data_IF_702252082258
#
_entry.id   IF_702252082258
#
_cell.length_a   1.000
_cell.length_b   1.000
_cell.length_c   1.000
_cell.angle_alpha   90.00
_cell.angle_beta   90.00
_cell.angle_gamma   90.00
#
_symmetry.space_group_name_H-M   'P 1'
#
loop_
_entity.id
_entity.type
_entity.pdbx_description
1 polymer ?
#
# COMPACT_ATOMS: atom_id res chain seq x y z
N UNK A 1 12.19 3.36 -17.88
CA UNK A 1 12.30 3.84 -18.47
C UNK A 1 12.38 5.58 -17.97
N UNK A 2 12.81 6.82 -18.23
CA UNK A 2 13.01 7.89 -17.90
C UNK A 2 12.85 8.98 -19.36
N UNK A 3 11.68 9.64 -18.89
CA UNK A 3 11.40 10.67 -19.51
C UNK A 3 12.29 12.35 -19.24
N UNK A 4 12.13 13.18 -20.40
CA UNK A 4 12.76 14.15 -20.35
C UNK A 4 12.57 15.03 -19.19
N UNK A 5 11.33 15.08 -18.55
CA UNK A 5 10.48 16.03 -17.37
C UNK A 5 10.77 15.33 -16.10
N UNK A 6 11.97 14.18 -16.03
CA UNK A 6 12.19 13.41 -14.90
C UNK A 6 11.65 12.18 -14.64
N UNK A 7 10.32 12.19 -15.39
CA UNK A 7 9.17 10.61 -14.86
C UNK A 7 9.81 9.78 -15.34
N UNK A 8 9.82 8.22 -13.99
CA UNK A 8 10.37 7.13 -14.24
C UNK A 8 9.20 6.49 -15.20
N UNK A 9 8.92 6.02 -16.02
CA UNK A 9 8.33 4.96 -16.22
C UNK A 9 8.71 3.24 -15.98
N UNK A 10 8.07 2.45 -15.05
CA UNK A 10 8.20 1.75 -14.57
C UNK A 10 7.08 0.29 -15.74
N UNK A 11 7.73 -0.73 -16.00
CA UNK A 11 6.83 -1.71 -16.53
C UNK A 11 7.37 -3.05 -15.68
N UNK A 12 6.21 -3.85 -15.02
CA UNK A 12 6.37 -4.80 -13.99
C UNK A 12 5.69 -5.60 -14.97
N UNK A 13 6.20 -7.27 -15.55
CA UNK A 13 5.95 -8.43 -15.80
C UNK A 13 6.35 -9.53 -14.46
N UNK A 14 4.86 -10.35 -14.13
CA UNK A 14 5.78 -11.75 -13.52
C UNK A 14 4.39 -12.47 -13.41
N UNK A 15 5.49 -13.55 -13.44
CA UNK A 15 4.63 -14.97 -13.13
C UNK A 15 4.73 -15.51 -12.24
N UNK A 16 3.43 -15.98 -11.91
CA UNK A 16 3.66 -16.55 -10.27
C UNK A 16 3.24 -17.87 -10.77
N UNK A 17 4.12 -18.91 -9.68
CA UNK A 17 3.96 -20.27 -9.67
C UNK A 17 2.84 -20.65 -9.06
N UNK A 18 1.44 -21.25 -9.55
CA UNK A 18 0.89 -21.31 -9.20
C UNK A 18 0.17 -22.90 -8.26
N UNK A 19 1.22 -23.11 -7.95
CA UNK A 19 1.51 -24.29 -6.44
C UNK A 19 1.46 -23.59 -5.14
N UNK A 20 2.34 -21.99 -5.31
CA UNK A 20 2.29 -21.46 -3.84
C UNK A 20 0.84 -20.72 -3.97
N UNK A 21 0.80 -20.58 -2.91
CA UNK A 21 -0.65 -20.00 -2.14
C UNK A 21 -0.69 -18.69 -2.89
N UNK A 22 -1.86 -17.58 -2.71
CA UNK A 22 -1.96 -16.74 -3.16
C UNK A 22 -1.16 -15.79 -2.44
N UNK A 23 -0.85 -14.63 -3.00
CA UNK A 23 0.34 -13.58 -2.45
C UNK A 23 -0.57 -12.82 -1.43
N UNK A 24 0.40 -12.25 -0.29
CA UNK A 24 -0.31 -11.15 0.47
C UNK A 24 -0.53 -9.66 -0.58
N UNK A 25 0.86 -9.15 -1.32
CA UNK A 25 0.82 -8.34 -2.02
C UNK A 25 1.60 -8.28 -2.85
N UNK A 26 1.36 -7.77 -4.37
CA UNK A 26 2.54 -7.73 -5.12
C UNK A 26 2.79 -6.25 -5.62
N UNK A 27 4.07 -5.41 -5.39
CA UNK A 27 4.33 -3.83 -5.61
C UNK A 27 5.56 -3.20 -5.49
N UNK A 28 5.68 -2.57 -5.38
CA UNK A 28 7.27 -1.61 -5.51
C UNK A 28 7.30 -0.90 -3.85
N UNK A 29 8.18 -0.87 -3.18
CA UNK A 29 8.67 0.16 -1.78
C UNK A 29 10.02 1.36 -2.58
N UNK A 30 9.36 1.78 -2.09
CA UNK A 30 9.99 3.26 -2.10
C UNK A 30 10.53 3.38 -0.31
N UNK A 31 12.03 4.54 -0.73
CA UNK A 31 11.99 4.90 0.86
C UNK A 31 12.74 5.95 0.41
N UNK A 32 11.83 6.79 0.96
CA UNK A 32 11.90 8.56 0.85
C UNK A 32 12.69 9.06 2.33
N UNK A 33 13.20 10.50 1.69
CA UNK A 33 13.36 11.11 3.15
C UNK A 33 11.99 11.43 4.17
N UNK A 34 12.15 11.64 5.58
CA UNK A 34 11.47 11.80 6.47
C UNK A 34 10.35 12.53 6.36
N UNK A 35 11.27 14.15 5.91
CA UNK A 35 10.62 14.94 5.70
C UNK A 35 9.27 15.21 3.98
N UNK A 36 9.51 14.02 3.57
CA UNK A 36 8.69 13.95 2.27
C UNK A 36 7.18 13.49 3.17
N UNK A 37 6.43 13.51 3.80
CA UNK A 37 5.57 13.26 5.04
C UNK A 37 4.30 13.77 3.94
N UNK A 38 3.95 14.48 3.35
CA UNK A 38 2.56 15.35 3.16
C UNK A 38 2.26 14.22 1.72
N UNK A 39 0.85 13.81 2.04
CA UNK A 39 0.71 13.05 1.39
C UNK A 39 -0.82 13.31 0.77
N UNK A 40 -0.95 13.04 -0.61
CA UNK A 40 -2.19 13.36 -1.48
C UNK A 40 -2.92 12.18 -2.13
N UNK A 41 -3.97 11.95 -2.34
CA UNK A 41 -4.57 10.80 -2.84
C UNK A 41 -6.09 10.72 -3.46
N UNK A 42 -6.23 9.93 -4.74
CA UNK A 42 -7.86 9.95 -4.87
C UNK A 42 -8.07 8.69 -4.80
N UNK A 43 -8.92 7.96 -4.30
CA UNK A 43 -8.78 6.84 -3.51
C UNK A 43 -9.94 6.49 -2.61
N UNK A 44 -10.45 5.21 -2.30
CA UNK A 44 -11.03 5.12 -0.95
C UNK A 44 -10.41 5.80 0.35
N UNK A 45 -10.87 6.05 1.17
CA UNK A 45 -10.23 6.76 2.53
C UNK A 45 -11.37 7.81 3.16
N UNK A 46 -11.34 8.42 4.51
CA UNK A 46 -10.05 8.96 4.79
C UNK A 46 -9.06 8.01 5.68
N UNK A 47 -9.70 6.70 6.22
CA UNK A 47 -9.30 5.92 7.03
C UNK A 47 -8.83 4.59 5.73
N UNK A 48 -8.08 3.69 6.86
CA UNK A 48 -7.16 2.62 5.89
C UNK A 48 -8.42 1.69 5.22
N UNK A 49 -7.98 1.26 4.27
CA UNK A 49 -8.75 0.50 3.05
C UNK A 49 -8.25 -0.48 1.83
N UNK A 50 -9.06 -1.78 2.40
CA UNK A 50 -8.48 -2.82 1.49
C UNK A 50 -9.87 -3.42 0.71
N UNK A 51 -9.32 -4.20 -0.32
CA UNK A 51 -10.43 -4.67 -1.27
C UNK A 51 -11.79 -5.33 -0.70
N UNK A 52 -11.36 -5.65 0.70
CA UNK A 52 -12.43 -6.28 1.29
C UNK A 52 -12.94 -5.32 2.93
N UNK A 53 -12.38 -4.48 2.40
CA UNK A 53 -12.26 -3.81 3.80
C UNK A 53 -12.14 -2.20 3.50
N UNK A 54 -13.68 -1.69 2.92
CA UNK A 54 -13.88 -0.08 2.69
C UNK A 54 -15.26 0.38 2.61
N UNK A 55 -16.01 -0.50 3.51
CA UNK A 55 -17.31 0.02 3.01
C UNK A 55 -17.27 1.64 4.22
N UNK A 56 -16.90 1.66 4.97
CA UNK A 56 -16.67 3.04 6.09
C UNK A 56 -16.15 3.95 4.85
N UNK A 57 -15.22 3.79 4.02
CA UNK A 57 -14.84 4.57 3.08
C UNK A 57 -16.00 5.11 2.43
N UNK A 58 -15.13 6.29 1.48
CA UNK A 58 -15.74 6.69 0.24
C UNK A 58 -14.54 7.31 -0.68
N UNK A 59 -14.85 7.58 -1.99
CA UNK A 59 -13.79 7.55 -3.11
C UNK A 59 -14.06 9.26 -3.06
N UNK A 60 -12.43 9.72 -2.73
CA UNK A 60 -12.45 11.09 -3.09
C UNK A 60 -11.27 11.38 -3.47
N UNK A 61 -10.47 13.03 -3.06
CA UNK A 61 -9.54 13.27 -2.91
C UNK A 61 -9.10 14.16 -1.64
N UNK A 62 -8.19 13.20 -1.28
CA UNK A 62 -7.59 13.25 0.16
C UNK A 62 -6.48 14.22 0.48
N UNK A 63 -5.75 15.12 1.65
CA UNK A 63 -4.70 15.05 2.22
C UNK A 63 -4.46 15.21 3.55
N UNK A 64 -3.52 14.54 3.67
CA UNK A 64 -3.21 14.21 5.15
C UNK A 64 -1.33 14.08 5.30
N UNK A 65 -0.84 13.07 6.33
CA UNK A 65 0.58 13.16 6.48
C UNK A 65 0.58 11.98 6.85
N UNK A 66 1.92 11.38 6.45
CA UNK A 66 2.83 9.79 6.93
C UNK A 66 1.83 9.31 8.26
N UNK A 67 1.84 10.39 9.58
CA UNK A 67 1.71 9.86 11.08
C UNK A 67 -0.28 9.68 11.17
N UNK A 68 -0.49 10.40 9.95
CA UNK A 68 -2.42 10.38 10.31
C UNK A 68 -2.48 9.16 9.17
N UNK A 69 -1.94 8.33 8.81
CA UNK A 69 -1.94 7.10 7.93
C UNK A 69 -2.10 6.10 8.83
N UNK A 70 -1.09 6.30 9.73
CA UNK A 70 -1.23 4.99 11.31
C UNK A 70 -2.51 4.79 11.65
N UNK A 71 -2.76 3.71 11.81
CA UNK A 71 -3.86 2.91 12.43
C UNK A 71 -3.39 2.36 13.76
N UNK A 72 -3.32 2.50 14.97
CA UNK A 72 -2.77 2.68 16.56
C UNK A 72 -2.82 1.50 16.98
N UNK A 73 -3.05 -0.06 15.87
CA UNK A 73 -3.17 -1.03 16.67
C UNK A 73 -2.47 -1.80 17.93
N UNK A 74 -3.23 -1.91 18.93
CA UNK A 74 -2.43 -2.39 19.96
C UNK A 74 -1.23 -3.67 19.99
N UNK A 75 -1.59 -4.23 19.17
CA UNK A 75 -0.56 -5.55 18.64
C UNK A 75 -0.54 -4.69 17.30
N UNK A 76 0.75 -4.15 16.97
CA UNK A 76 1.23 -3.98 15.73
C UNK A 76 1.36 -4.58 14.41
N UNK A 77 0.60 -4.14 13.28
CA UNK A 77 0.29 -5.14 12.06
C UNK A 77 0.25 -4.51 10.78
N UNK A 78 -0.06 -4.94 9.65
CA UNK A 78 -0.30 -4.62 8.13
C UNK A 78 -0.97 -3.71 9.01
N UNK A 79 -0.98 -2.18 8.13
CA UNK A 79 -2.19 -1.12 8.33
C UNK A 79 -2.20 0.00 7.67
N UNK A 80 -3.24 1.37 7.25
CA UNK A 80 -2.87 2.04 7.01
C UNK A 80 -2.80 1.89 5.12
N UNK A 81 -3.22 0.95 4.68
CA UNK A 81 -3.43 0.88 3.11
C UNK A 81 -4.18 1.77 2.35
N UNK A 82 -4.62 2.22 1.58
CA UNK A 82 -5.90 2.55 0.60
C UNK A 82 -5.50 1.79 -0.57
N UNK A 83 -7.23 1.68 -1.14
CA UNK A 83 -7.57 0.71 -2.09
C UNK A 83 -8.27 1.96 -3.13
N UNK A 84 -7.58 0.93 -4.53
CA UNK A 84 -8.46 1.61 -5.45
C UNK A 84 -8.22 2.96 -5.81
N UNK A 85 -6.88 3.68 -5.87
CA UNK A 85 -6.06 4.85 -5.78
C UNK A 85 -6.22 5.25 -7.46
N UNK A 86 -6.31 6.32 -7.59
CA UNK A 86 -6.29 6.75 -9.18
C UNK A 86 -4.89 7.12 -9.21
N UNK A 87 -4.28 8.15 -8.54
CA UNK A 87 -2.95 8.44 -8.31
C UNK A 87 -2.56 8.33 -6.45
N UNK A 88 -1.39 8.46 -6.02
CA UNK A 88 -0.86 9.13 -4.57
C UNK A 88 0.03 9.49 -4.96
N UNK A 89 -0.07 10.68 -4.20
CA UNK A 89 1.25 11.86 -4.02
C UNK A 89 1.88 11.71 -2.60
N UNK A 90 3.46 11.54 -2.43
CA UNK A 90 4.21 11.29 -0.82
C UNK A 90 5.34 12.28 -1.21
N UNK A 91 5.04 13.16 -0.69
CA UNK A 91 5.98 14.45 -0.88
C UNK A 91 5.93 15.11 -1.81
N UNK A 92 6.95 15.32 -2.84
CA UNK A 92 7.20 15.62 -4.00
C UNK A 92 6.59 14.46 -5.12
N UNK A 93 6.71 13.57 -4.96
CA UNK A 93 7.02 12.29 -5.73
C UNK A 93 5.15 11.64 -6.14
N UNK A 94 4.98 11.89 -7.30
CA UNK A 94 2.95 11.35 -7.59
C UNK A 94 3.91 10.13 -8.30
N UNK A 95 2.59 8.89 -7.91
CA UNK A 95 2.75 8.01 -8.80
C UNK A 95 1.41 7.50 -9.34
N UNK A 96 1.19 7.36 -10.46
CA UNK A 96 -0.13 6.34 -10.73
C UNK A 96 0.17 5.52 -11.64
N UNK A 97 -1.00 4.35 -12.35
CA UNK A 97 -0.63 3.30 -12.77
C UNK A 97 -1.98 3.22 -13.83
N UNK A 98 -1.79 2.68 -14.97
CA UNK A 98 -2.58 2.97 -15.79
C UNK A 98 -3.87 1.62 -15.17
N UNK A 99 -4.41 1.31 -14.10
CA UNK A 99 -5.30 1.02 -13.60
C UNK A 99 -4.74 1.26 -12.13
N UNK A 100 -6.24 1.44 -11.41
CA UNK A 100 -6.08 1.91 -9.65
C UNK A 100 -5.19 0.93 -9.40
N UNK A 101 -4.31 1.30 -8.16
CA UNK A 101 -3.29 0.93 -7.64
C UNK A 101 -4.21 1.35 -5.84
N UNK A 102 -2.95 -0.25 -5.17
CA UNK A 102 -3.47 0.77 -3.47
C UNK A 102 -1.91 1.06 -3.36
N UNK A 103 -1.78 1.91 -1.89
CA UNK A 103 -0.84 2.48 -1.14
C UNK A 103 -0.66 2.27 -0.08
N UNK A 104 0.48 2.55 0.97
CA UNK A 104 0.58 2.43 1.93
C UNK A 104 1.84 3.25 2.27
N UNK A 105 2.00 4.30 3.19
CA UNK A 105 3.19 5.38 3.64
C UNK A 105 3.03 5.31 4.90
N UNK A 106 4.22 4.61 5.51
CA UNK A 106 4.62 4.77 6.85
C UNK A 106 5.56 5.04 6.95
N UNK A 107 6.32 5.69 8.34
CA UNK A 107 7.43 5.54 9.36
C UNK A 107 7.82 4.39 9.34
N UNK A 108 7.17 3.49 9.87
CA UNK A 108 7.70 2.15 10.07
C UNK A 108 7.67 0.71 9.23
N UNK A 109 8.53 0.02 9.38
CA UNK A 109 8.50 -0.88 8.46
C UNK A 109 8.01 -1.99 8.31
N UNK A 110 7.55 -3.10 7.55
CA UNK A 110 6.83 -4.24 7.60
C UNK A 110 7.25 -5.15 8.87
N UNK A 111 8.89 -4.77 8.56
CA UNK A 111 9.80 -6.12 9.99
C UNK A 111 8.96 -5.63 11.23
N UNK A 112 9.25 -4.22 11.58
CA UNK A 112 9.06 -3.69 12.84
C UNK A 112 7.42 -3.66 13.10
N UNK A 113 6.54 -3.98 12.45
CA UNK A 113 5.48 -4.05 12.29
C UNK A 113 4.82 -5.48 12.74
N UNK A 114 6.13 -5.85 12.41
CA UNK A 114 5.53 -7.57 12.44
C UNK A 114 6.40 -7.98 13.99
N UNK A 115 7.38 -7.54 13.97
CA UNK A 115 8.36 -8.17 14.99
C UNK A 115 7.62 -7.65 16.66
N UNK A 116 7.18 -6.46 16.78
CA UNK A 116 6.87 -5.10 18.15
C UNK A 116 5.49 -6.49 18.53
N UNK A 117 5.30 -6.25 19.98
CA UNK A 117 4.20 -6.93 20.67
C UNK A 117 3.35 -5.49 21.05
N UNK A 118 3.07 -4.73 21.21
CA UNK A 118 2.85 -3.32 21.56
C UNK A 118 3.51 -2.07 20.60
N UNK A 119 2.16 -1.27 20.34
CA UNK A 119 2.42 -0.24 19.76
C UNK A 119 3.38 0.67 20.26
N UNK A 120 3.59 0.99 21.33
CA UNK A 120 4.41 1.46 22.17
C UNK A 120 6.03 1.26 21.72
N UNK A 121 6.29 0.02 21.55
CA UNK A 121 7.49 -0.38 21.04
C UNK A 121 7.87 -0.17 20.00
N UNK A 122 7.12 0.85 19.19
CA UNK A 122 7.41 1.22 17.68
C UNK A 122 8.37 2.14 17.41
N UNK A 123 9.51 1.69 16.88
CA UNK A 123 10.63 3.08 16.68
C UNK A 123 10.71 3.59 14.68
N UNK A 124 10.24 4.49 14.68
CA UNK A 124 10.20 4.99 13.19
C UNK A 124 11.42 4.23 12.48
N UNK A 125 11.46 4.49 11.37
CA UNK A 125 12.90 4.27 11.14
C UNK A 125 13.40 5.24 10.21
N UNK A 126 13.30 6.44 10.72
CA UNK A 126 14.19 8.23 9.93
C UNK A 126 13.57 8.16 8.64
N UNK A 127 12.68 7.32 8.39
CA UNK A 127 12.49 7.68 7.09
C UNK A 127 10.65 7.14 5.96
N UNK A 128 10.29 7.73 5.35
CA UNK A 128 9.37 7.05 4.64
C UNK A 128 9.36 6.08 4.07
N UNK A 129 8.51 4.97 4.07
CA UNK A 129 8.66 3.53 4.11
C UNK A 129 6.91 3.92 2.97
N UNK A 130 7.07 3.92 1.30
CA UNK A 130 6.13 3.99 0.79
C UNK A 130 6.05 2.51 -0.21
N UNK A 131 5.06 2.16 -0.04
CA UNK A 131 4.20 0.78 -0.82
C UNK A 131 3.43 1.43 -1.83
N UNK A 132 3.84 1.16 -3.23
CA UNK A 132 2.84 0.71 -4.00
C UNK A 132 2.27 -0.28 -4.67
N UNK A 133 1.42 -0.76 -4.87
CA UNK A 133 0.54 -2.35 -4.66
C UNK A 133 0.09 -2.27 -6.11
N UNK A 134 0.41 -3.14 -6.80
CA UNK A 134 -0.22 -3.42 -8.03
C UNK A 134 -1.44 -4.22 -7.19
N UNK A 135 -1.29 -4.85 -6.44
CA UNK A 135 -2.66 -5.34 -5.98
C UNK A 135 -2.25 -6.27 -4.23
N UNK A 136 -3.29 -6.43 -3.28
CA UNK A 136 -3.00 -6.89 -2.31
C UNK A 136 -4.18 -7.50 -2.15
N UNK A 137 -4.44 -9.15 -1.54
CA UNK A 137 -5.26 -9.85 -0.82
C UNK A 137 -5.74 -8.88 0.05
N UNK A 138 -6.60 -9.37 0.48
CA UNK A 138 -7.56 -8.49 1.46
C UNK A 138 -6.99 -8.99 2.82
N UNK A 139 -7.45 -8.17 3.75
CA UNK A 139 -6.98 -8.78 5.30
C UNK A 139 -7.59 -9.71 6.28
N UNK A 140 -8.84 -9.91 5.72
CA UNK A 140 -9.47 -10.88 5.77
C UNK A 140 -10.06 -10.96 7.71
N UNK A 141 -10.22 -12.23 8.15
CA UNK A 141 -10.94 -12.66 9.47
C UNK A 141 -9.89 -13.92 9.82
N UNK A 142 -8.94 -14.27 9.33
CA UNK A 142 -8.33 -15.74 9.58
C UNK A 142 -7.96 -16.16 10.92
N UNK A 143 -7.70 -15.19 11.38
CA UNK A 143 -7.04 -15.14 12.89
C UNK A 143 -8.49 -15.58 13.93
N UNK A 144 -9.53 -15.05 13.39
CA UNK A 144 -10.84 -15.49 14.62
C UNK A 144 -11.85 -15.89 13.80
N UNK A 145 -11.98 -15.56 12.38
CA UNK A 145 -13.01 -15.85 11.63
C UNK A 145 -12.64 -16.48 10.37
N UNK A 146 -13.39 -17.00 8.96
CA UNK A 146 -13.15 -17.29 8.17
C UNK A 146 -12.38 -17.17 6.82
N UNK A 147 -11.64 -18.07 6.08
CA UNK A 147 -10.84 -17.88 5.27
C UNK A 147 -11.12 -16.47 4.55
N UNK A 148 -9.95 -16.03 4.13
CA UNK A 148 -10.48 -14.80 3.07
C UNK A 148 -10.92 -15.58 1.43
N UNK A 149 -12.23 -14.89 1.36
CA UNK A 149 -13.06 -14.81 0.58
C UNK A 149 -11.98 -14.87 -1.07
N UNK A 150 -11.94 -15.84 -2.00
CA UNK A 150 -11.17 -16.25 -3.15
C UNK A 150 -11.08 -14.93 -4.08
N UNK A 151 -12.08 -14.59 -4.16
CA UNK A 151 -12.54 -12.99 -4.76
C UNK A 151 -11.56 -12.21 -4.49
N UNK A 152 -11.23 -11.87 -3.17
CA UNK A 152 -10.32 -11.05 -2.37
C UNK A 152 -8.47 -11.15 -2.37
N UNK A 153 -8.49 -12.19 -2.69
CA UNK A 153 -7.24 -13.06 -3.08
C UNK A 153 -6.16 -12.30 -4.16
N UNK A 154 -5.48 -12.06 -4.07
CA UNK A 154 -4.26 -12.07 -5.27
C UNK A 154 -3.41 -13.10 -6.18
N UNK A 155 -4.37 -13.69 -6.80
CA UNK A 155 -3.54 -15.25 -6.95
C UNK A 155 -3.99 -15.39 -9.00
N UNK A 156 -3.37 -14.18 -9.35
CA UNK A 156 -3.28 -13.84 -10.30
C UNK A 156 -2.00 -14.72 -11.12
N UNK A 157 -2.02 -15.39 -12.27
CA UNK A 157 -0.67 -16.37 -12.55
C UNK A 157 0.20 -15.31 -13.50
N UNK A 158 -0.39 -14.22 -14.03
CA UNK A 158 -0.07 -13.35 -14.55
C UNK A 158 -0.27 -12.18 -14.46
N UNK A 159 1.14 -11.18 -13.89
CA UNK A 159 0.76 -9.85 -13.86
C UNK A 159 1.93 -8.81 -14.81
N UNK A 160 0.76 -8.19 -15.15
CA UNK A 160 1.18 -6.82 -15.72
C UNK A 160 0.90 -5.54 -15.13
N UNK A 161 2.07 -4.82 -15.49
CA UNK A 161 1.81 -3.38 -14.29
C UNK A 161 2.75 -1.89 -15.08
N UNK A 162 1.85 -0.99 -15.75
CA UNK A 162 2.73 -0.07 -15.93
C UNK A 162 2.47 1.05 -14.83
N UNK A 163 3.71 1.70 -14.52
CA UNK A 163 3.67 2.57 -13.31
C UNK A 163 4.43 4.09 -13.64
N UNK A 164 3.80 5.58 -13.24
CA UNK A 164 4.30 6.15 -13.89
C UNK A 164 5.07 7.26 -12.17
N UNK A 165 6.09 7.38 -11.96
CA UNK A 165 6.33 7.91 -11.03
C UNK A 165 7.42 9.41 -11.58
N UNK A 166 7.11 10.51 -10.79
CA UNK A 166 7.58 11.81 -11.29
C UNK A 166 6.86 12.95 -10.55
#
# INVERSE_FOLDING_TARGET
RVNADGQIKLTLDADKDMTFPYMPRFGLQLVLPENQDQVEYIGYGPTESYQDKHRACWVDRFTTTVDELLEDYVKPQENGSHYHCAYVKVGELKAEGTKPLSFNASYYTAQELTEKMHNYELEKSGHVIWHLDYGMSGVGSNSCGPELLKQYRLNEEKMHWELVIG
#
